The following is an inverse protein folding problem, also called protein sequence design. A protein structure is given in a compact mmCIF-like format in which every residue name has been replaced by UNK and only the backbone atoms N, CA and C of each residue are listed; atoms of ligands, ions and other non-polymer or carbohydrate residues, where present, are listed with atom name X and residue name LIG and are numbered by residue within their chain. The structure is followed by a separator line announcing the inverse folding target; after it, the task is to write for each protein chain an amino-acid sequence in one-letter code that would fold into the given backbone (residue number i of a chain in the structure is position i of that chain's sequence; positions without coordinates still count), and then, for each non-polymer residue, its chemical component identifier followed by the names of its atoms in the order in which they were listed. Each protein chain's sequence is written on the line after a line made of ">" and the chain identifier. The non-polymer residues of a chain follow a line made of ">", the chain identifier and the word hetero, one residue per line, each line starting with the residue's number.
data_IF_432878663057
#
_entry.id   IF_432878663057
#
_cell.length_a   1.000
_cell.length_b   1.000
_cell.length_c   1.000
_cell.angle_alpha   90.00
_cell.angle_beta   90.00
_cell.angle_gamma   90.00
#
_symmetry.space_group_name_H-M   'P 1'
#
loop_
_entity.id
_entity.type
_entity.pdbx_description
1 polymer ?
#
# COMPACT_ATOMS: atom_id res chain seq x y z
N UNK A 1 24.55 -17.27 5.42
CA UNK A 1 23.30 -16.63 5.73
C UNK A 1 22.97 -17.87 6.76
N UNK A 2 22.83 -17.38 8.28
CA UNK A 2 21.84 -18.00 9.41
C UNK A 2 20.83 -17.87 9.24
N UNK A 3 19.65 -18.66 9.58
CA UNK A 3 18.07 -19.01 9.51
C UNK A 3 17.48 -17.98 10.29
N UNK A 4 18.23 -16.87 11.46
CA UNK A 4 17.69 -16.24 11.86
C UNK A 4 16.98 -14.35 11.39
N UNK A 5 17.42 -14.26 10.16
CA UNK A 5 17.40 -12.89 9.48
C UNK A 5 16.20 -12.72 8.73
N UNK A 6 15.28 -13.97 8.68
CA UNK A 6 14.71 -13.98 7.83
C UNK A 6 13.01 -13.10 8.37
N UNK A 7 12.43 -13.76 9.30
CA UNK A 7 11.50 -13.42 10.12
C UNK A 7 11.14 -11.65 10.21
N UNK A 8 12.57 -11.23 11.16
CA UNK A 8 12.84 -10.25 11.40
C UNK A 8 12.36 -9.00 9.68
N UNK A 9 12.81 -9.24 8.48
CA UNK A 9 13.06 -8.33 7.43
C UNK A 9 11.41 -8.36 7.32
N UNK A 10 10.79 -9.73 7.09
CA UNK A 10 8.95 -10.13 6.73
C UNK A 10 8.54 -9.24 7.81
N UNK A 11 8.48 -8.97 9.05
CA UNK A 11 7.93 -8.26 9.93
C UNK A 11 7.87 -6.92 10.18
N UNK A 12 9.29 -6.56 9.44
CA UNK A 12 9.66 -4.93 8.75
C UNK A 12 8.68 -4.68 7.69
N UNK A 13 8.65 -5.32 6.60
CA UNK A 13 7.59 -4.96 5.51
C UNK A 13 6.62 -5.23 5.54
N UNK A 14 6.47 -5.96 6.29
CA UNK A 14 4.83 -6.19 7.08
C UNK A 14 4.10 -5.12 7.67
N UNK A 15 5.48 -4.04 8.36
CA UNK A 15 5.01 -2.87 9.09
C UNK A 15 4.69 -1.87 8.43
N UNK A 16 5.77 -1.89 7.56
CA UNK A 16 5.90 -0.55 6.82
C UNK A 16 4.65 -0.42 5.60
N UNK A 17 4.41 -1.86 5.03
CA UNK A 17 3.09 -1.85 4.36
C UNK A 17 1.92 -1.73 5.33
N UNK A 18 1.74 -2.24 6.43
CA UNK A 18 0.47 -1.86 7.22
C UNK A 18 1.03 -0.25 7.37
N UNK A 19 1.44 0.37 7.89
CA UNK A 19 1.72 2.14 7.82
C UNK A 19 1.15 2.89 6.56
N UNK A 20 1.51 2.25 5.63
CA UNK A 20 1.31 3.13 4.54
C UNK A 20 -0.33 3.41 4.00
N UNK A 21 -0.76 1.64 4.07
CA UNK A 21 -2.33 1.39 3.85
C UNK A 21 -3.24 2.53 4.68
N UNK A 22 -2.72 2.43 6.44
CA UNK A 22 -3.68 3.44 7.31
C UNK A 22 -3.33 4.15 7.39
N UNK A 23 -2.17 5.52 6.30
CA UNK A 23 -1.79 6.74 6.25
C UNK A 23 -2.80 7.15 5.07
N UNK A 24 -2.95 6.11 3.82
CA UNK A 24 -4.08 6.38 3.13
C UNK A 24 -5.61 6.21 3.40
N UNK A 25 -5.80 5.35 3.99
CA UNK A 25 -7.18 4.91 4.54
C UNK A 25 -7.69 6.51 5.16
N UNK A 26 -6.51 7.06 6.16
CA UNK A 26 -6.73 8.32 7.21
C UNK A 26 -7.03 9.68 6.01
N UNK A 27 -6.33 9.79 4.64
CA UNK A 27 -6.24 10.72 4.12
C UNK A 27 -7.35 10.59 2.78
N UNK A 28 -7.61 9.59 3.02
CA UNK A 28 -9.08 9.42 1.93
C UNK A 28 -10.32 9.92 2.69
N UNK A 29 -10.17 9.67 4.16
CA UNK A 29 -11.25 9.63 5.08
C UNK A 29 -11.21 10.76 5.26
N UNK A 30 -10.46 11.84 5.55
CA UNK A 30 -9.94 13.20 5.50
C UNK A 30 -10.42 14.12 4.50
N UNK A 31 -10.15 13.51 3.10
CA UNK A 31 -10.33 14.17 1.91
C UNK A 31 -11.62 14.46 2.06
N UNK A 32 -12.27 13.33 1.77
CA UNK A 32 -13.70 12.80 1.96
C UNK A 32 -14.56 14.53 2.58
N UNK A 33 -14.48 14.45 3.87
CA UNK A 33 -14.80 15.27 4.79
C UNK A 33 -14.55 16.58 4.63
N UNK A 34 -13.66 16.78 4.10
CA UNK A 34 -13.00 18.78 3.50
C UNK A 34 -13.75 18.14 2.35
N UNK A 35 -13.77 17.98 1.57
CA UNK A 35 -14.86 18.43 0.22
C UNK A 35 -16.38 17.95 0.85
N UNK A 36 -16.71 17.40 1.89
CA UNK A 36 -18.43 17.92 2.53
C UNK A 36 -18.47 19.22 3.26
N UNK A 37 -17.60 19.75 3.29
CA UNK A 37 -17.24 21.20 4.15
C UNK A 37 -16.85 22.42 2.89
N UNK A 38 -16.50 21.84 1.60
CA UNK A 38 -16.51 22.45 0.91
C UNK A 38 -15.62 23.35 1.05
N UNK A 39 -14.15 22.90 1.11
CA UNK A 39 -12.47 23.08 1.45
C UNK A 39 -11.92 22.38 0.85
N UNK A 40 -12.13 22.48 -0.58
CA UNK A 40 -11.67 21.90 -1.67
C UNK A 40 -10.04 21.85 -2.05
N UNK A 41 -9.49 22.78 -1.26
CA UNK A 41 -7.99 23.31 -1.46
C UNK A 41 -7.29 22.13 -0.78
N UNK A 42 -7.73 21.80 0.58
CA UNK A 42 -7.37 21.15 1.28
C UNK A 42 -7.57 19.89 1.29
N UNK A 43 -8.79 19.31 0.47
CA UNK A 43 -9.14 18.34 0.67
C UNK A 43 -8.00 17.70 -0.76
N UNK A 44 -7.58 18.08 -1.92
CA UNK A 44 -6.95 18.34 -2.69
C UNK A 44 -5.53 17.78 -2.20
N UNK A 45 -4.97 18.79 -1.01
CA UNK A 45 -3.79 18.58 -0.29
C UNK A 45 -3.64 16.78 0.14
N UNK A 46 -4.73 16.60 0.82
CA UNK A 46 -4.93 15.43 1.55
C UNK A 46 -4.80 14.45 0.32
N UNK A 47 -5.81 14.21 -0.64
CA UNK A 47 -4.84 13.70 -2.21
C UNK A 47 -3.60 13.12 -2.93
N UNK A 48 -3.15 14.56 -2.70
CA UNK A 48 -1.87 14.47 -3.08
C UNK A 48 -0.42 13.51 -2.05
N UNK A 49 -1.08 13.09 -0.75
CA UNK A 49 -0.61 13.15 0.42
C UNK A 49 -1.09 11.46 0.28
N UNK A 50 -1.98 10.88 -0.44
CA UNK A 50 -2.77 9.87 -0.70
C UNK A 50 -2.04 9.39 -1.58
N UNK A 51 -1.75 10.12 -2.95
CA UNK A 51 -0.67 9.59 -4.41
C UNK A 51 0.91 8.90 -3.32
N UNK A 52 1.16 9.94 -2.81
CA UNK A 52 2.53 9.66 -2.17
C UNK A 52 2.76 8.16 -1.54
N UNK A 53 2.17 7.90 -0.49
CA UNK A 53 1.06 6.76 -0.16
C UNK A 53 1.17 5.35 -0.51
N UNK A 54 0.72 5.72 -1.98
CA UNK A 54 0.27 4.81 -2.94
C UNK A 54 1.22 4.39 -3.48
N UNK A 55 2.56 5.50 -3.88
CA UNK A 55 3.94 5.07 -4.54
C UNK A 55 4.48 4.60 -3.74
N UNK A 56 4.80 4.75 -2.32
CA UNK A 56 5.18 3.89 -0.96
C UNK A 56 4.63 2.35 -1.19
N UNK A 57 3.45 1.84 -0.90
CA UNK A 57 3.18 0.89 -1.40
C UNK A 57 3.49 -0.31 -2.49
N UNK A 58 3.20 0.49 -3.81
CA UNK A 58 3.88 0.53 -5.08
C UNK A 58 5.34 -0.37 -4.83
N UNK A 59 6.19 0.47 -4.23
CA UNK A 59 7.86 0.13 -4.11
C UNK A 59 7.55 -0.62 -2.83
N UNK A 60 6.64 -0.80 -2.31
CA UNK A 60 6.91 -2.08 -1.17
C UNK A 60 6.54 -3.39 -1.39
N UNK A 61 5.69 -3.24 -2.54
CA UNK A 61 5.32 -4.53 -3.09
C UNK A 61 5.88 -5.33 -4.24
N UNK A 62 6.56 -4.28 -4.81
CA UNK A 62 7.73 -4.43 -6.13
C UNK A 62 9.00 -4.75 -5.25
N UNK A 63 9.37 -4.02 -3.74
CA UNK A 63 10.27 -4.81 -3.49
C UNK A 63 10.57 -6.04 -3.04
N UNK A 64 9.39 -6.87 -2.41
CA UNK A 64 9.42 -8.13 -1.99
C UNK A 64 8.48 -9.39 -2.95
N UNK A 65 8.84 -8.96 -3.80
CA UNK A 65 8.10 -9.65 -4.95
C UNK A 65 6.61 -10.11 -4.96
N UNK A 66 6.17 -10.21 -4.71
CA UNK A 66 4.40 -9.88 -4.22
C UNK A 66 3.81 -9.85 -5.72
N UNK A 67 4.83 -9.52 -6.82
CA UNK A 67 4.22 -9.45 -8.41
C UNK A 67 4.49 -11.00 -9.28
N UNK A 68 5.28 -11.98 -8.22
CA UNK A 68 5.86 -13.40 -8.69
C UNK A 68 5.05 -14.20 -7.91
N UNK A 69 4.02 -14.17 -7.29
CA UNK A 69 3.08 -15.01 -6.59
C UNK A 69 1.33 -15.04 -6.91
N UNK A 70 1.43 -13.94 -8.24
CA UNK A 70 -0.02 -13.17 -8.45
C UNK A 70 -0.05 -14.22 -10.13
N UNK A 71 1.06 -14.57 -10.72
CA UNK A 71 0.99 -14.56 -12.22
C UNK A 71 1.31 -16.42 -12.36
N UNK A 72 0.92 -17.03 -11.35
CA UNK A 72 0.95 -18.58 -11.13
C UNK A 72 -0.42 -19.44 -11.02
N UNK A 73 -1.48 -18.86 -11.54
CA UNK A 73 -2.70 -18.96 -11.19
C UNK A 73 -2.57 -19.28 -13.11
N UNK A 74 -2.28 -20.34 -13.20
CA UNK A 74 -2.59 -20.99 -14.56
C UNK A 74 -4.21 -21.30 -14.72
N UNK A 75 -4.64 -20.87 -15.90
CA UNK A 75 -6.55 -21.36 -15.79
C UNK A 75 -6.03 -23.01 -16.09
N UNK A 76 -7.73 -23.16 -15.86
CA UNK A 76 -7.74 -24.62 -15.64
C UNK A 76 -7.57 -25.20 -17.48
N UNK A 77 -6.90 -26.00 -17.03
CA UNK A 77 -6.66 -27.11 -18.89
C UNK A 77 -7.70 -28.09 -18.45
N UNK A 78 -8.94 -27.76 -19.03
CA UNK A 78 -9.86 -28.58 -19.37
C UNK A 78 -9.80 -29.74 -20.25
N UNK A 79 -9.49 -30.94 -19.73
CA UNK A 79 -10.34 -31.89 -20.58
C UNK A 79 -11.55 -32.13 -21.86
#
# INVERSE_FOLDING_TARGET
>A
MTPHERPAREDEWMHELRNAVNAISMSVALSRRLMEEGDTARALESLSRTELALQRVSTLMRRDGAAGRIGDVSPPQGD
#
